data_IF_277832344047
#
_entry.id   IF_277832344047
#
_cell.length_a   1.000
_cell.length_b   1.000
_cell.length_c   1.000
_cell.angle_alpha   90.00
_cell.angle_beta   90.00
_cell.angle_gamma   90.00
#
_symmetry.space_group_name_H-M   'P 1'
#
loop_
_entity.id
_entity.type
_entity.pdbx_description
1 polymer ?
#
# COMPACT_ATOMS: atom_id res chain seq x y z
N UNK A 1 18.70 16.32 -8.00
CA UNK A 1 18.30 15.42 -6.86
C UNK A 1 18.87 14.86 -6.35
N UNK A 2 18.64 14.78 -4.88
CA UNK A 2 19.09 13.83 -4.09
C UNK A 2 19.05 12.43 -4.11
N UNK A 3 19.49 11.04 -4.73
CA UNK A 3 18.87 10.36 -4.89
C UNK A 3 18.58 9.27 -3.73
N UNK A 4 19.29 9.63 -2.40
CA UNK A 4 19.03 8.96 -1.47
C UNK A 4 17.43 9.90 -0.65
N UNK A 5 16.84 10.36 -1.10
CA UNK A 5 15.86 11.39 -0.73
C UNK A 5 14.94 10.62 -0.68
N UNK A 6 15.02 10.16 -1.84
CA UNK A 6 13.52 9.38 -2.13
C UNK A 6 13.36 7.88 -1.16
N UNK A 7 14.56 7.27 -0.67
CA UNK A 7 14.59 6.25 -0.31
C UNK A 7 14.02 6.27 1.40
N UNK A 8 14.45 7.63 2.08
CA UNK A 8 14.24 8.47 3.16
C UNK A 8 13.48 8.32 3.27
N UNK A 9 12.75 9.24 2.19
CA UNK A 9 10.66 9.68 2.61
C UNK A 9 9.99 8.32 2.50
N UNK A 10 10.56 7.22 1.51
CA UNK A 10 10.20 5.83 1.57
C UNK A 10 10.01 5.14 3.13
N UNK A 11 11.07 5.17 3.47
CA UNK A 11 11.27 4.73 4.77
C UNK A 11 10.34 5.17 5.78
N UNK A 12 10.28 6.55 5.98
CA UNK A 12 9.61 7.26 6.61
C UNK A 12 8.33 7.34 6.79
N UNK A 13 7.76 6.46 5.20
CA UNK A 13 6.30 6.74 4.89
C UNK A 13 6.00 5.16 5.49
N UNK A 14 6.90 4.61 4.99
CA UNK A 14 6.75 2.97 5.81
C UNK A 14 6.35 3.16 7.07
N UNK A 15 7.33 3.15 7.93
CA UNK A 15 7.07 3.57 9.52
C UNK A 15 5.65 3.95 10.08
N UNK A 16 5.53 5.48 9.23
CA UNK A 16 4.18 5.86 9.52
C UNK A 16 3.19 5.00 9.37
N UNK A 17 3.12 4.17 8.28
CA UNK A 17 2.11 3.83 7.37
C UNK A 17 1.91 2.63 8.53
N UNK A 18 2.79 1.66 9.11
CA UNK A 18 3.06 0.86 10.23
C UNK A 18 2.02 1.17 11.12
N UNK A 19 2.58 2.06 11.86
CA UNK A 19 1.92 2.97 12.68
C UNK A 19 0.57 3.21 12.73
N UNK A 20 0.34 3.50 12.02
CA UNK A 20 -1.21 4.26 11.21
C UNK A 20 -2.24 2.44 11.07
N UNK A 21 -1.65 2.18 10.58
CA UNK A 21 -2.24 0.87 10.16
C UNK A 21 -2.87 -0.12 11.64
N UNK A 22 -1.40 -0.38 12.03
CA UNK A 22 -1.06 -0.63 13.24
C UNK A 22 -1.94 -0.72 14.38
N UNK A 23 -2.40 0.92 14.85
CA UNK A 23 -3.04 1.33 15.67
C UNK A 23 -3.98 2.62 15.80
N UNK A 24 -4.41 3.05 14.64
CA UNK A 24 -5.10 3.90 14.45
C UNK A 24 -6.10 3.95 13.52
N UNK A 25 -6.38 3.12 12.71
CA UNK A 25 -7.19 2.36 11.76
C UNK A 25 -7.85 1.51 13.28
N UNK A 26 -9.31 1.81 13.03
CA UNK A 26 -10.03 0.77 13.55
C UNK A 26 -11.08 0.05 12.57
N UNK A 27 -10.74 -0.33 11.77
CA UNK A 27 -11.78 -1.38 10.83
C UNK A 27 -11.37 -2.71 11.07
N UNK A 28 -12.81 -3.48 11.26
CA UNK A 28 -12.35 -4.46 12.15
C UNK A 28 -11.82 -5.81 10.73
N UNK A 29 -12.08 -5.27 9.67
CA UNK A 29 -11.82 -6.04 8.27
C UNK A 29 -9.82 -6.20 7.90
N UNK A 30 -9.65 -5.34 8.95
CA UNK A 30 -8.16 -4.97 9.04
C UNK A 30 -7.13 -6.20 9.48
N UNK A 31 -6.64 -7.90 9.40
CA UNK A 31 -6.27 -8.25 10.03
C UNK A 31 -4.90 -7.85 10.14
N UNK A 32 -4.10 -9.22 9.99
CA UNK A 32 -2.32 -8.83 10.49
C UNK A 32 -1.95 -8.67 9.32
N UNK A 33 -1.48 -7.53 9.09
CA UNK A 33 -0.59 -6.64 8.43
C UNK A 33 0.74 -6.11 8.39
N UNK A 34 1.97 -6.35 7.69
CA UNK A 34 3.05 -5.76 7.59
C UNK A 34 2.76 -5.04 6.62
N UNK A 35 3.51 -3.58 6.90
CA UNK A 35 4.40 -2.80 5.91
C UNK A 35 5.55 -3.15 5.64
N UNK A 36 5.89 -3.76 4.44
CA UNK A 36 6.80 -4.60 4.13
C UNK A 36 7.85 -3.37 3.88
N UNK A 37 7.39 -2.53 2.70
CA UNK A 37 8.37 -1.53 1.63
C UNK A 37 7.28 -0.59 1.25
N UNK A 38 7.51 0.43 1.08
CA UNK A 38 7.11 1.41 0.49
C UNK A 38 7.66 2.07 -0.78
N UNK A 39 7.95 2.01 -2.19
CA UNK A 39 8.50 2.31 -3.11
C UNK A 39 7.52 3.97 -3.86
N UNK A 40 8.72 4.73 -3.80
CA UNK A 40 7.95 5.95 -4.13
C UNK A 40 8.72 6.34 -5.93
N UNK A 41 7.72 6.61 -6.22
CA UNK A 41 7.89 6.91 -7.98
C UNK A 41 8.75 8.04 -7.88
N UNK A 42 9.54 8.44 -9.19
CA UNK A 42 10.39 9.34 -9.10
C UNK A 42 10.01 10.64 -9.15
N UNK A 43 8.54 11.08 -9.34
CA UNK A 43 7.83 12.25 -9.02
C UNK A 43 7.30 12.60 -8.18
N UNK A 44 7.58 11.23 -6.99
CA UNK A 44 6.61 11.47 -5.91
C UNK A 44 5.42 11.54 -5.78
N UNK A 45 4.46 11.56 -7.04
CA UNK A 45 3.39 11.44 -6.97
C UNK A 45 2.53 10.23 -6.55
N UNK A 46 3.12 9.20 -6.79
CA UNK A 46 2.76 7.66 -6.35
C UNK A 46 3.75 6.88 -5.31
N UNK A 47 2.78 6.03 -4.34
CA UNK A 47 4.03 5.05 -3.20
C UNK A 47 2.99 3.93 -3.59
N UNK A 48 4.08 3.04 -4.39
CA UNK A 48 2.97 1.44 -4.25
C UNK A 48 3.39 1.01 -2.53
N UNK A 49 2.54 0.44 -1.93
CA UNK A 49 2.81 -0.04 -0.18
C UNK A 49 3.01 -1.32 -0.38
N UNK A 50 3.60 -2.30 -0.32
CA UNK A 50 3.97 -3.53 -0.48
C UNK A 50 3.51 -3.96 1.12
N UNK A 51 2.50 -4.91 1.06
CA UNK A 51 1.72 -5.27 2.28
C UNK A 51 2.24 -7.04 2.55
N UNK A 52 2.53 -7.61 3.60
CA UNK A 52 2.93 -8.74 4.23
C UNK A 52 1.10 -9.21 4.66
N UNK A 53 0.53 -10.05 4.15
CA UNK A 53 -0.95 -10.32 4.82
C UNK A 53 -0.97 -11.99 5.03
N UNK A 54 -1.88 -11.74 6.06
CA UNK A 54 -1.93 -13.09 6.73
C UNK A 54 -3.27 -13.56 6.66
N UNK A 55 -3.44 -15.17 6.47
CA UNK A 55 -4.61 -15.51 6.69
C UNK A 55 -4.74 -15.76 5.64
N UNK A 56 -6.32 -16.52 5.24
CA UNK A 56 -6.79 -17.12 3.66
C UNK A 56 -7.04 -15.69 2.78
N UNK A 57 -7.04 -16.49 1.24
CA UNK A 57 -7.31 -14.88 0.39
C UNK A 57 -8.51 -14.35 0.64
N UNK A 58 -9.56 -14.46 1.14
CA UNK A 58 -10.59 -13.46 1.32
C UNK A 58 -10.74 -12.77 2.00
N UNK A 59 -10.06 -13.27 3.54
CA UNK A 59 -9.28 -11.88 5.02
C UNK A 59 -8.63 -11.40 3.97
N UNK A 60 -6.98 -11.74 2.91
CA UNK A 60 -6.49 -10.33 2.33
C UNK A 60 -7.07 -9.39 1.59
N UNK A 61 -8.50 -10.19 0.97
CA UNK A 61 -8.47 -9.07 -0.19
C UNK A 61 -9.69 -8.05 0.74
N UNK A 62 -10.38 -8.81 2.10
CA UNK A 62 -10.98 -7.82 2.62
C UNK A 62 -10.33 -6.84 3.29
N UNK A 63 -8.63 -7.02 3.67
CA UNK A 63 -7.64 -6.30 4.53
C UNK A 63 -7.85 -5.22 3.17
N UNK A 64 -7.37 -5.32 2.34
CA UNK A 64 -6.87 -4.65 1.04
C UNK A 64 -8.18 -3.54 1.24
N UNK A 65 -9.36 -3.83 0.57
CA UNK A 65 -10.67 -3.50 0.93
C UNK A 65 -10.55 -2.28 1.52
N UNK A 66 -10.25 -2.71 3.02
CA UNK A 66 -10.47 -2.22 4.00
C UNK A 66 -9.45 -0.42 3.91
N UNK A 67 -7.96 -1.18 3.94
CA UNK A 67 -7.07 -0.14 3.86
C UNK A 67 -7.02 0.73 2.12
N UNK A 68 -7.67 0.14 1.27
CA UNK A 68 -8.27 1.45 0.17
C UNK A 68 -9.58 2.18 0.70
N UNK A 69 -10.18 1.55 1.19
CA UNK A 69 -11.24 2.49 1.76
C UNK A 69 -10.76 3.96 2.84
N UNK A 70 -9.73 3.51 3.80
CA UNK A 70 -9.03 4.23 4.66
C UNK A 70 -7.99 5.46 3.91
N UNK A 71 -7.84 5.29 2.61
CA UNK A 71 -6.88 5.95 2.28
C UNK A 71 -6.72 7.88 2.18
N UNK A 72 -7.51 8.04 1.90
CA UNK A 72 -7.88 9.19 2.50
C UNK A 72 -7.45 9.50 4.10
N UNK A 73 -7.88 8.91 4.37
CA UNK A 73 -7.25 9.37 6.14
C UNK A 73 -5.89 8.65 6.41
N UNK A 74 -5.58 8.35 5.76
CA UNK A 74 -4.47 7.53 5.88
C UNK A 74 -3.11 8.75 4.93
N UNK A 75 -3.44 9.39 3.88
CA UNK A 75 -2.53 10.06 3.23
C UNK A 75 -2.55 11.60 3.98
N UNK A 76 -4.03 11.74 4.98
CA UNK A 76 -4.28 12.88 5.70
C UNK A 76 -3.21 12.63 7.09
N UNK A 77 -3.05 11.53 7.37
CA UNK A 77 -2.26 11.40 8.89
C UNK A 77 -0.76 11.43 8.10
N UNK A 78 -0.51 11.42 6.98
CA UNK A 78 1.06 11.21 6.64
C UNK A 78 1.72 12.12 6.83
N UNK A 79 0.27 13.33 5.65
CA UNK A 79 0.89 15.17 5.40
C UNK A 79 0.80 15.30 6.77
N UNK A 80 0.47 15.36 7.54
CA UNK A 80 0.70 15.48 9.04
C UNK A 80 1.76 15.27 9.88
N UNK A 81 2.61 13.98 9.76
CA UNK A 81 3.11 13.42 10.56
C UNK A 81 4.60 13.62 10.00
N UNK A 82 4.36 13.83 8.45
CA UNK A 82 6.16 13.63 8.12
C UNK A 82 6.32 15.34 7.32
N UNK A 83 5.20 16.15 7.25
CA UNK A 83 4.78 17.71 7.06
C UNK A 83 5.38 17.59 4.75
N UNK A 84 4.76 16.39 4.48
CA UNK A 84 5.12 16.87 3.55
C UNK A 84 4.32 17.21 2.70
N UNK A 85 5.30 18.37 1.67
CA UNK A 85 4.59 19.10 0.55
C UNK A 85 3.71 18.74 0.06
N UNK A 86 3.81 17.25 -0.22
CA UNK A 86 2.85 16.70 -1.58
C UNK A 86 2.11 15.16 -1.32
N UNK A 87 1.63 14.81 -0.76
CA UNK A 87 1.40 13.55 -0.53
C UNK A 87 1.11 12.48 -1.43
N UNK A 88 1.72 11.58 -1.81
CA UNK A 88 1.82 10.45 -2.88
C UNK A 88 0.39 9.85 -2.90
N UNK A 89 -0.21 9.77 -4.13
CA UNK A 89 -0.99 8.68 -4.05
C UNK A 89 -0.87 6.94 -3.81
N UNK A 90 -1.48 6.14 -2.89
CA UNK A 90 -1.00 5.59 -2.02
C UNK A 90 -1.56 4.08 -2.88
N UNK A 91 -0.79 3.17 -3.38
CA UNK A 91 -1.30 1.98 -3.83
C UNK A 91 -1.03 0.86 -3.21
N UNK A 92 -1.47 0.21 -2.58
CA UNK A 92 -1.44 -1.22 -1.51
C UNK A 92 -1.92 -2.02 -2.54
N UNK A 93 -0.13 -3.25 -2.35
CA UNK A 93 -0.32 -4.48 -3.37
C UNK A 93 0.31 -5.68 -1.87
N UNK A 94 -0.41 -7.18 -2.21
CA UNK A 94 0.44 -7.63 -1.19
C UNK A 94 2.63 -7.66 -1.82
N UNK A 95 3.11 -8.13 -0.42
CA UNK A 95 4.40 -8.27 -1.11
C UNK A 95 4.51 -9.81 -1.25
N UNK A 96 5.30 -10.60 -2.81
CA UNK A 96 5.68 -11.56 -2.72
C UNK A 96 6.50 -11.71 -1.93
N UNK A 97 5.92 -13.52 -1.71
CA UNK A 97 6.67 -14.16 -0.82
C UNK A 97 7.68 -14.88 -1.20
N UNK A 98 8.91 -14.63 -0.42
CA UNK A 98 10.21 -15.57 -1.04
C UNK A 98 9.61 -16.89 -1.14
N UNK A 99 8.97 -17.50 -0.23
CA UNK A 99 8.39 -19.44 -0.86
C UNK A 99 8.07 -19.21 -1.74
N UNK A 100 7.28 -18.59 -2.20
CA UNK A 100 6.65 -18.56 -3.79
C UNK A 100 7.03 -19.09 -5.04
N UNK A 101 8.55 -19.11 -4.97
CA UNK A 101 9.80 -19.17 -5.88
C UNK A 101 9.10 -18.38 -7.04
N UNK A 102 9.11 -17.04 -6.92
CA UNK A 102 8.70 -16.15 -7.60
C UNK A 102 7.57 -15.89 -8.32
N UNK A 103 6.35 -17.06 -7.90
CA UNK A 103 4.82 -17.40 -8.63
C UNK A 103 4.27 -15.88 -7.86
N UNK A 104 3.59 -14.97 -8.88
CA UNK A 104 2.62 -13.68 -8.42
C UNK A 104 1.97 -14.83 -7.79
N UNK A 105 1.25 -13.66 -6.37
CA UNK A 105 -0.32 -14.89 -5.72
C UNK A 105 -0.93 -13.98 -6.69
N UNK A 106 -1.88 -15.18 -6.53
CA UNK A 106 -3.48 -14.82 -7.25
C UNK A 106 -4.30 -13.45 -6.63
N UNK A 107 -3.95 -13.26 -5.75
CA UNK A 107 -4.62 -11.62 -5.37
C UNK A 107 -3.95 -10.61 -5.90
N UNK A 108 -2.35 -11.08 -6.10
CA UNK A 108 -1.57 -9.94 -6.58
C UNK A 108 -2.44 -9.46 -8.09
N UNK A 109 -2.47 -10.93 -9.01
CA UNK A 109 -2.74 -10.73 -9.80
C UNK A 109 -3.75 -9.98 -10.26
N UNK A 110 -4.87 -10.42 -9.61
CA UNK A 110 -6.59 -9.74 -9.60
C UNK A 110 -6.36 -8.56 -9.42
N UNK A 111 -5.76 -8.09 -8.72
CA UNK A 111 -5.36 -6.34 -8.05
C UNK A 111 -5.12 -5.49 -9.37
N UNK A 112 -4.07 -6.31 -9.89
CA UNK A 112 -3.06 -5.77 -11.34
C UNK A 112 -3.84 -5.39 -12.59
N UNK A 113 -5.07 -6.91 -12.75
CA UNK A 113 -5.83 -6.89 -13.50
C UNK A 113 -7.24 -5.83 -13.78
N UNK A 114 -7.89 -5.90 -12.57
CA UNK A 114 -8.65 -5.19 -12.10
C UNK A 114 -8.81 -3.70 -12.27
N UNK A 115 -7.45 -3.09 -12.27
CA UNK A 115 -6.80 -1.65 -12.22
C UNK A 115 -7.51 -1.42 -13.79
N UNK A 116 -8.28 -0.38 -13.45
CA UNK A 116 -9.00 0.46 -14.58
C UNK A 116 -7.80 0.93 -15.31
N UNK A 117 -7.78 1.14 -16.31
CA UNK A 117 -7.09 1.39 -16.73
C UNK A 117 -7.72 2.64 -16.47
N UNK A 118 -8.29 3.50 -16.16
CA UNK A 118 -8.88 4.02 -16.42
C UNK A 118 -9.96 3.69 -17.49
N UNK A 119 -9.96 2.70 -17.75
CA UNK A 119 -9.98 2.35 -18.09
C UNK A 119 -10.89 1.54 -17.86
N UNK A 120 -11.47 1.98 -18.02
CA UNK A 120 -12.16 0.84 -18.64
C UNK A 120 -12.46 0.32 -18.52
N UNK A 121 -12.57 0.54 -18.40
CA UNK A 121 -12.81 -0.73 -19.12
C UNK A 121 -12.74 -1.30 -18.97
N UNK A 122 -13.24 -1.11 -18.72
CA UNK A 122 -13.10 -1.61 -18.39
C UNK A 122 -12.42 -2.28 -18.76
N UNK A 123 -12.52 -2.60 -18.94
CA UNK A 123 -12.16 -3.11 -18.29
C UNK A 123 -11.72 -4.07 -18.26
N UNK A 124 -11.77 -3.60 -18.24
CA UNK A 124 -11.33 -4.42 -17.48
C UNK A 124 -11.19 -4.43 -17.33
#
# INVERSE_FOLDING_TARGET
MDPHRAERVSESIREELEELIGYELSDPRVGSVTVAQVHLSPDFRHAIVSLILQGPEPEQIATLDALNHAKQFLRYQLAERLSLFRTPDLHFEPALSPGLGGKVPQILRRIRRGRPRPEKNSIS
#
